data_IF_727025716160
#
_entry.id   IF_727025716160
#
_cell.length_a   1.000
_cell.length_b   1.000
_cell.length_c   1.000
_cell.angle_alpha   90.00
_cell.angle_beta   90.00
_cell.angle_gamma   90.00
#
_symmetry.space_group_name_H-M   'P 1'
#
loop_
_entity.id
_entity.type
_entity.pdbx_description
1 polymer ?
#
# COMPACT_ATOMS: atom_id res chain seq x y z
N UNK A 1 -12.24 -8.68 25.70
CA UNK A 1 -11.19 -8.78 25.98
C UNK A 1 -10.58 -8.20 24.72
N UNK A 2 -8.99 -7.82 25.45
CA UNK A 2 -8.55 -6.87 24.63
C UNK A 2 -8.26 -7.94 23.42
N UNK A 3 -8.23 -7.00 22.16
CA UNK A 3 -7.85 -7.88 20.83
C UNK A 3 -6.29 -7.05 20.50
N UNK A 4 -5.75 -7.66 19.66
CA UNK A 4 -4.25 -7.17 19.26
C UNK A 4 -4.75 -5.91 18.63
N UNK A 5 -5.98 -5.11 17.95
CA UNK A 5 -6.06 -4.12 17.49
C UNK A 5 -5.81 -2.78 19.03
N UNK A 6 -6.49 -3.80 20.11
CA UNK A 6 -6.38 -2.69 21.26
C UNK A 6 -4.62 -2.14 21.75
N UNK A 7 -3.75 -2.77 20.85
CA UNK A 7 -2.67 -2.92 21.17
C UNK A 7 -1.44 -1.69 20.00
N UNK A 8 -2.55 -1.48 18.90
CA UNK A 8 -1.90 -1.02 17.72
C UNK A 8 -1.80 1.19 18.60
N UNK A 9 -0.44 1.34 19.00
CA UNK A 9 0.23 2.47 19.75
C UNK A 9 0.32 3.57 18.10
N UNK A 10 -0.21 2.67 17.13
CA UNK A 10 0.02 3.23 15.38
C UNK A 10 1.66 3.54 14.49
N UNK A 11 1.76 3.34 14.00
CA UNK A 11 2.72 3.17 13.12
C UNK A 11 3.19 3.87 11.67
N UNK A 12 4.19 3.39 10.87
CA UNK A 12 3.76 3.98 9.50
C UNK A 12 3.29 4.23 8.53
N UNK A 13 2.68 2.53 8.73
CA UNK A 13 1.19 2.34 8.35
C UNK A 13 0.21 2.97 8.81
N UNK A 14 -0.87 3.47 8.01
CA UNK A 14 -1.72 4.02 8.69
C UNK A 14 -2.60 3.40 9.41
N UNK A 15 -2.72 2.47 10.80
CA UNK A 15 -4.18 1.92 11.21
C UNK A 15 -4.92 2.65 11.89
N UNK A 16 -5.79 2.85 12.28
CA UNK A 16 -6.67 3.57 13.08
C UNK A 16 -7.36 2.01 13.95
N UNK A 17 -6.36 2.23 15.21
CA UNK A 17 -7.33 1.38 16.52
C UNK A 17 -9.05 1.41 16.68
N UNK A 18 -9.51 2.17 15.91
CA UNK A 18 -10.78 2.14 16.31
C UNK A 18 -11.67 0.97 14.66
N UNK A 19 -10.62 0.94 13.72
CA UNK A 19 -11.30 0.52 12.58
C UNK A 19 -10.80 -1.31 12.83
N UNK A 20 -12.02 -1.51 11.58
CA UNK A 20 -11.50 -3.29 11.23
C UNK A 20 -10.12 -3.46 11.03
N UNK A 21 -9.26 -4.66 11.13
CA UNK A 21 -8.53 -5.38 10.34
C UNK A 21 -8.40 -4.33 9.26
N UNK A 22 -7.27 -3.98 8.86
CA UNK A 22 -6.90 -4.14 6.90
C UNK A 22 -6.40 -5.06 6.51
N UNK A 23 -7.35 -6.04 5.79
CA UNK A 23 -7.01 -7.54 5.45
C UNK A 23 -6.76 -7.07 4.03
N UNK A 24 -5.14 -6.85 3.44
CA UNK A 24 -4.94 -6.31 2.48
C UNK A 24 -4.81 -8.21 1.62
N UNK A 25 -5.81 -7.50 0.57
CA UNK A 25 -5.59 -8.64 -0.63
C UNK A 25 -4.49 -8.82 -1.35
N UNK A 26 -3.69 -9.83 -2.06
CA UNK A 26 -2.71 -10.61 -2.31
C UNK A 26 -3.07 -10.79 -4.28
N UNK A 27 -2.94 -10.18 -4.76
CA UNK A 27 -3.28 -10.45 -6.37
C UNK A 27 -1.38 -10.79 -7.52
N UNK A 28 -1.58 -11.48 -7.51
CA UNK A 28 -0.16 -12.07 -8.29
C UNK A 28 -0.66 -12.93 -9.33
N UNK A 29 0.28 -12.67 -10.77
CA UNK A 29 0.08 -13.40 -11.92
C UNK A 29 1.89 -13.84 -11.68
N UNK A 30 2.47 -15.01 -12.32
CA UNK A 30 3.37 -15.69 -12.33
C UNK A 30 3.51 -15.96 -13.97
N UNK A 31 4.77 -15.26 -14.18
CA UNK A 31 4.71 -15.27 -15.87
C UNK A 31 6.60 -15.84 -15.94
N UNK A 32 6.81 -16.87 -17.44
CA UNK A 32 8.25 -17.00 -17.77
C UNK A 32 9.14 -16.00 -18.25
N UNK A 33 8.69 -15.24 -18.96
CA UNK A 33 9.20 -14.26 -20.42
C UNK A 33 9.34 -13.07 -19.64
N UNK A 34 10.66 -12.51 -19.59
CA UNK A 34 10.53 -10.91 -18.93
C UNK A 34 10.03 -10.01 -20.19
N UNK A 35 9.32 -10.64 -21.03
CA UNK A 35 9.05 -9.56 -22.76
C UNK A 35 7.29 -9.64 -22.05
N UNK A 36 6.97 -10.47 -21.37
CA UNK A 36 5.36 -10.45 -20.86
C UNK A 36 5.19 -9.57 -19.63
N UNK A 37 6.07 -8.78 -19.14
CA UNK A 37 6.40 -7.91 -17.72
C UNK A 37 4.79 -7.09 -17.55
N UNK A 38 4.89 -6.03 -19.03
CA UNK A 38 3.76 -5.21 -18.95
C UNK A 38 2.84 -5.37 -19.37
N UNK A 39 2.57 -6.93 -19.75
CA UNK A 39 1.11 -7.01 -19.97
C UNK A 39 0.32 -8.33 -19.10
N UNK A 40 1.42 -8.58 -17.92
CA UNK A 40 0.88 -9.08 -16.56
C UNK A 40 0.98 -8.20 -15.39
N UNK A 41 1.66 -6.96 -15.23
CA UNK A 41 1.73 -6.03 -14.57
C UNK A 41 0.42 -5.01 -15.26
N UNK A 42 -0.27 -4.91 -16.20
CA UNK A 42 -1.22 -4.21 -16.64
C UNK A 42 -2.54 -4.84 -16.57
N UNK A 43 -2.26 -6.51 -16.87
CA UNK A 43 -3.28 -7.52 -16.47
C UNK A 43 -3.64 -7.11 -14.58
N UNK A 44 -2.81 -7.02 -13.83
CA UNK A 44 -2.80 -7.09 -12.30
C UNK A 44 -3.37 -5.73 -11.99
N UNK A 45 -3.01 -4.79 -12.84
CA UNK A 45 -3.88 -3.08 -12.51
C UNK A 45 -5.01 -3.31 -12.45
N UNK A 46 -5.56 -3.99 -13.75
CA UNK A 46 -7.38 -3.88 -14.74
C UNK A 46 -7.84 -4.75 -13.40
N UNK A 47 -7.45 -5.96 -12.94
CA UNK A 47 -7.75 -7.42 -11.85
C UNK A 47 -8.11 -6.51 -10.73
N UNK A 48 -7.27 -5.56 -9.91
CA UNK A 48 -7.44 -4.90 -9.11
C UNK A 48 -8.38 -3.90 -9.22
N UNK A 49 -8.80 -2.91 -9.97
CA UNK A 49 -9.57 -2.33 -10.39
C UNK A 49 -11.08 -2.93 -10.23
N UNK A 50 -11.18 -3.86 -11.39
CA UNK A 50 -12.43 -4.82 -11.49
C UNK A 50 -13.34 -4.82 -10.29
N UNK A 51 -12.24 -5.57 -9.56
CA UNK A 51 -12.70 -6.40 -8.20
C UNK A 51 -13.10 -5.02 -6.89
N UNK A 52 -12.54 -4.08 -6.90
CA UNK A 52 -12.43 -3.06 -6.49
C UNK A 52 -13.71 -2.25 -6.96
N UNK A 53 -14.49 -2.06 -8.61
CA UNK A 53 -15.50 -1.71 -8.63
C UNK A 53 -16.86 -2.58 -8.40
N UNK A 54 -16.73 -3.95 -8.73
CA UNK A 54 -17.15 -4.78 -8.43
C UNK A 54 -17.89 -4.84 -6.57
N UNK A 55 -16.77 -4.14 -5.53
CA UNK A 55 -16.99 -4.09 -4.52
C UNK A 55 -17.67 -2.49 -3.95
N UNK A 56 -17.41 -1.90 -4.74
CA UNK A 56 -18.47 -0.56 -4.44
C UNK A 56 -19.85 -0.79 -5.27
N UNK A 57 -19.78 -1.75 -6.65
CA UNK A 57 -21.19 -1.67 -7.08
C UNK A 57 -22.14 -2.67 -6.45
N UNK A 58 -21.85 -3.31 -5.13
CA UNK A 58 -21.96 -4.27 -4.15
C UNK A 58 -22.53 -3.67 -3.09
N UNK A 59 -21.90 -2.21 -2.77
CA UNK A 59 -22.42 -1.10 -1.72
C UNK A 59 -21.55 -1.44 -0.56
N UNK A 60 -20.74 -1.85 -0.99
CA UNK A 60 -18.97 -1.95 0.00
C UNK A 60 -18.53 -0.60 0.25
N UNK A 61 -18.57 -0.04 1.83
CA UNK A 61 -17.65 1.23 1.75
C UNK A 61 -16.12 1.48 1.42
N UNK A 62 -15.42 1.08 0.66
CA UNK A 62 -14.21 0.50 -0.01
C UNK A 62 -13.77 1.89 -0.59
N UNK A 63 -13.99 2.51 -1.16
CA UNK A 63 -13.70 3.45 -2.34
C UNK A 63 -12.99 4.36 -1.91
N UNK A 64 -12.17 5.37 -2.50
CA UNK A 64 -11.02 6.63 -2.12
C UNK A 64 -10.70 6.42 -1.11
N UNK A 65 -9.98 6.98 -0.21
CA UNK A 65 -9.32 7.38 0.95
C UNK A 65 -8.95 6.25 1.83
N UNK A 66 -9.84 4.95 1.60
CA UNK A 66 -10.35 3.73 2.47
C UNK A 66 -9.13 2.96 1.91
N UNK A 67 -9.04 3.08 0.59
CA UNK A 67 -7.61 2.23 0.10
C UNK A 67 -6.28 2.56 -0.29
N UNK A 68 -6.00 1.92 1.34
CA UNK A 68 -5.22 2.31 1.91
C UNK A 68 -4.15 0.43 1.29
N UNK A 69 -3.28 0.61 0.28
CA UNK A 69 -2.24 -0.19 0.10
C UNK A 69 -1.37 -0.88 1.00
N UNK A 70 -0.80 -2.22 1.13
CA UNK A 70 -0.04 -2.69 1.87
C UNK A 70 0.91 -2.41 1.39
N UNK A 71 2.15 -1.80 1.80
CA UNK A 71 3.51 -1.40 1.43
C UNK A 71 4.15 -2.67 0.56
N UNK A 72 3.97 -4.02 1.27
CA UNK A 72 4.70 -5.24 1.20
C UNK A 72 4.27 -6.04 -0.18
N UNK A 73 3.12 -5.45 -0.77
CA UNK A 73 2.18 -6.21 -1.98
C UNK A 73 1.90 -5.04 -3.09
N UNK A 74 2.85 -3.61 -2.34
CA UNK A 74 2.38 -2.14 -3.46
C UNK A 74 3.09 -2.60 -4.73
N UNK A 75 2.64 -2.28 -6.17
CA UNK A 75 3.47 -1.64 -6.82
C UNK A 75 4.57 -0.99 -6.60
N UNK A 76 5.62 -0.75 -7.32
CA UNK A 76 6.49 0.39 -7.17
C UNK A 76 6.30 1.43 -7.27
N UNK A 77 5.42 2.03 -8.44
CA UNK A 77 5.11 3.31 -8.77
C UNK A 77 3.54 3.55 -7.90
N UNK A 78 3.56 2.91 -6.80
CA UNK A 78 2.13 2.91 -6.29
C UNK A 78 2.55 4.09 -5.15
N UNK A 79 1.70 5.65 -5.44
CA UNK A 79 1.93 6.78 -4.54
C UNK A 79 1.98 6.82 -3.06
N UNK A 80 2.96 7.55 -2.14
CA UNK A 80 3.15 7.25 -0.99
C UNK A 80 2.09 7.16 0.07
N UNK A 81 0.93 8.49 -0.49
CA UNK A 81 -0.16 8.61 0.41
C UNK A 81 -1.15 7.60 0.12
N UNK A 82 -1.00 6.74 -0.50
CA UNK A 82 -2.39 5.44 -1.23
C UNK A 82 -1.74 4.08 0.04
N UNK A 83 -0.07 4.66 -0.02
CA UNK A 83 0.39 3.10 1.82
C UNK A 83 -0.07 4.06 2.79
N UNK A 84 0.96 5.03 2.82
CA UNK A 84 1.45 5.72 4.25
C UNK A 84 0.40 6.93 4.67
N UNK A 85 -0.45 7.31 3.58
CA UNK A 85 -1.74 8.51 4.03
C UNK A 85 -1.08 9.73 4.42
N UNK A 86 -1.72 9.99 6.16
CA UNK A 86 -1.53 11.38 7.02
C UNK A 86 -0.33 11.65 7.08
N UNK A 87 0.70 10.07 7.40
CA UNK A 87 2.20 9.56 7.82
C UNK A 87 3.29 9.98 6.37
N UNK A 88 3.02 10.41 5.63
CA UNK A 88 4.05 10.73 4.74
C UNK A 88 4.77 11.85 5.08
N UNK A 89 4.61 12.95 4.97
CA UNK A 89 5.40 14.12 6.18
C UNK A 89 6.12 13.67 7.21
N UNK A 90 5.86 13.16 7.98
CA UNK A 90 6.39 12.18 9.13
C UNK A 90 7.53 11.61 8.55
N UNK A 91 6.90 10.89 7.75
CA UNK A 91 8.14 9.50 7.14
C UNK A 91 9.23 10.39 6.43
N UNK A 92 9.21 11.27 5.47
CA UNK A 92 9.49 12.24 4.92
C UNK A 92 10.81 12.93 5.78
N UNK A 93 10.49 13.51 7.15
CA UNK A 93 11.38 14.07 8.01
C UNK A 93 12.45 13.10 8.74
N UNK A 94 11.71 11.82 8.74
CA UNK A 94 12.26 10.56 9.45
C UNK A 94 13.30 10.36 8.78
N UNK A 95 13.31 10.38 7.42
CA UNK A 95 14.30 10.23 6.48
C UNK A 95 15.66 11.32 6.21
N UNK A 96 14.76 12.52 6.27
CA UNK A 96 15.97 13.24 6.14
C UNK A 96 16.95 14.09 7.54
N UNK A 97 16.59 13.19 8.26
CA UNK A 97 17.09 12.99 10.03
C UNK A 97 18.15 12.07 9.92
N UNK A 98 17.87 10.71 9.63
CA UNK A 98 18.13 9.45 9.51
C UNK A 98 19.61 9.00 8.19
N UNK A 99 18.85 9.81 7.35
CA UNK A 99 19.44 9.37 5.93
C UNK A 99 19.36 10.51 5.29
N UNK A 100 20.52 11.65 5.71
CA UNK A 100 20.06 13.29 5.20
C UNK A 100 21.09 12.66 3.38
N UNK A 101 21.91 11.57 3.25
CA UNK A 101 22.73 11.70 1.98
C UNK A 101 21.80 11.07 1.02
N UNK A 102 20.86 10.84 1.43
CA UNK A 102 19.60 9.60 0.74
C UNK A 102 20.04 8.51 -0.08
N UNK A 103 21.02 7.94 0.87
CA UNK A 103 21.88 6.42 0.31
C UNK A 103 20.84 5.57 0.09
N UNK A 104 19.98 5.30 1.05
CA UNK A 104 18.57 4.44 1.17
C UNK A 104 18.17 4.57 -0.46
N UNK A 105 18.19 5.70 -0.63
CA UNK A 105 17.39 6.02 -2.46
C UNK A 105 17.88 5.06 -3.70
N UNK A 106 19.28 4.33 -3.44
CA UNK A 106 20.05 4.03 -4.23
C UNK A 106 19.82 2.13 -3.87
N UNK A 107 18.77 1.83 -3.39
CA UNK A 107 17.84 0.36 -2.92
C UNK A 107 16.59 0.43 -3.77
N UNK A 108 16.20 -0.78 -4.20
CA UNK A 108 14.96 -0.52 -4.30
C UNK A 108 13.82 0.37 -3.32
N UNK A 109 12.53 0.07 -3.67
CA UNK A 109 11.59 0.32 -3.16
C UNK A 109 11.34 1.91 -2.94
N UNK A 110 10.28 2.23 -2.13
CA UNK A 110 9.52 3.39 -1.83
C UNK A 110 10.53 4.88 -1.77
N UNK A 111 10.40 5.78 -2.53
CA UNK A 111 11.26 7.28 -2.33
C UNK A 111 10.51 7.99 -1.21
N UNK A 112 10.70 8.82 0.11
CA UNK A 112 10.24 9.33 0.74
C UNK A 112 11.29 10.91 0.45
#
# INVERSE_FOLDING_TARGET
MPTYFNMSQGGAYPHVASSAPLLPMDIQFNWALPSDDDVFIDRLKSTANAILQAAIDDGQNVGGPKQILYPNYALEDTPLEQMYGKNVPKLRRIRKTWDPNNVMCLSGGFKF
#
